data_IF_378143066647
#
_entry.id   IF_378143066647
#
_cell.length_a   1.000
_cell.length_b   1.000
_cell.length_c   1.000
_cell.angle_alpha   90.00
_cell.angle_beta   90.00
_cell.angle_gamma   90.00
#
_symmetry.space_group_name_H-M   'P 1'
#
loop_
_entity.id
_entity.type
_entity.pdbx_description
1 polymer ?
#
# COMPACT_ATOMS: atom_id res chain seq x y z
N UNK A 1 23.34 -36.77 -43.32
CA UNK A 1 24.21 -35.77 -43.31
C UNK A 1 23.15 -34.83 -42.85
N UNK A 2 22.43 -34.02 -41.65
CA UNK A 2 23.49 -34.34 -40.65
C UNK A 2 21.95 -34.08 -39.32
N UNK A 3 21.76 -35.00 -38.85
CA UNK A 3 22.44 -35.70 -37.37
C UNK A 3 22.58 -35.01 -36.60
N UNK A 4 22.47 -34.27 -35.30
CA UNK A 4 22.47 -33.77 -34.01
C UNK A 4 22.61 -31.99 -34.31
N UNK A 5 21.98 -32.22 -32.93
CA UNK A 5 22.39 -31.02 -31.83
C UNK A 5 22.44 -29.94 -32.16
N UNK A 6 21.14 -28.61 -32.08
CA UNK A 6 21.58 -28.17 -30.46
C UNK A 6 20.18 -27.53 -30.04
N UNK A 7 19.44 -28.45 -29.33
CA UNK A 7 19.58 -27.81 -27.88
C UNK A 7 18.71 -25.98 -27.38
N UNK A 8 17.12 -26.28 -28.30
CA UNK A 8 16.83 -24.75 -28.24
C UNK A 8 15.77 -25.41 -27.45
N UNK A 9 15.98 -25.86 -26.18
CA UNK A 9 14.90 -25.94 -25.28
C UNK A 9 13.89 -24.33 -25.11
N UNK A 10 12.52 -24.93 -25.86
CA UNK A 10 11.49 -23.67 -25.45
C UNK A 10 11.64 -23.60 -24.41
N UNK A 11 12.22 -22.94 -23.64
CA UNK A 11 11.86 -22.07 -22.41
C UNK A 11 11.05 -21.12 -22.28
N UNK A 12 9.41 -21.90 -22.76
CA UNK A 12 8.28 -20.60 -22.60
C UNK A 12 8.44 -20.67 -21.08
N UNK A 13 9.14 -19.58 -20.41
CA UNK A 13 9.02 -19.05 -19.56
C UNK A 13 7.70 -19.04 -19.25
N UNK A 14 6.88 -19.60 -18.15
CA UNK A 14 5.70 -19.31 -17.05
C UNK A 14 5.98 -18.15 -16.90
N UNK A 15 5.69 -16.81 -17.04
CA UNK A 15 5.34 -15.71 -16.53
C UNK A 15 4.19 -16.10 -15.80
N UNK A 16 4.49 -16.24 -14.44
CA UNK A 16 3.44 -16.59 -13.55
C UNK A 16 2.79 -14.97 -13.27
N UNK A 17 1.74 -14.67 -14.14
CA UNK A 17 1.34 -13.73 -13.95
C UNK A 17 0.48 -13.46 -12.56
N UNK A 18 1.33 -13.27 -11.44
CA UNK A 18 1.23 -12.83 -9.84
C UNK A 18 -0.35 -12.07 -10.37
N UNK A 19 -1.32 -12.19 -9.84
CA UNK A 19 -2.76 -11.30 -10.06
C UNK A 19 -2.46 -10.35 -8.68
N UNK A 20 -2.11 -9.36 -8.65
CA UNK A 20 -2.51 -8.49 -7.68
C UNK A 20 -3.40 -8.73 -7.29
N UNK A 21 -3.98 -8.94 -6.23
CA UNK A 21 -5.25 -9.09 -5.70
C UNK A 21 -5.72 -7.79 -4.65
N UNK A 22 -6.30 -7.08 -5.58
CA UNK A 22 -6.74 -5.60 -4.94
C UNK A 22 -7.41 -5.53 -3.38
N UNK A 23 -6.88 -4.87 -2.84
CA UNK A 23 -7.00 -5.29 -1.22
C UNK A 23 -8.36 -4.40 -0.47
N UNK A 24 -9.28 -5.37 -0.33
CA UNK A 24 -10.90 -4.48 0.52
C UNK A 24 -10.78 -3.49 1.34
N UNK A 25 -10.78 -1.82 1.22
CA UNK A 25 -10.74 -1.22 2.39
C UNK A 25 -12.33 -0.45 2.45
N UNK A 26 -12.33 0.30 3.52
CA UNK A 26 -13.52 1.05 3.88
C UNK A 26 -12.63 2.67 3.90
N UNK A 27 -13.36 3.62 3.09
CA UNK A 27 -13.27 4.81 3.35
C UNK A 27 -13.03 5.34 4.72
N UNK A 28 -12.42 5.72 5.36
CA UNK A 28 -12.58 6.50 6.21
C UNK A 28 -12.98 8.14 6.70
N UNK A 29 -13.06 9.00 5.72
CA UNK A 29 -12.81 10.29 5.58
C UNK A 29 -12.44 10.91 4.61
N UNK A 30 -11.93 10.49 3.52
CA UNK A 30 -11.23 11.22 2.47
C UNK A 30 -11.65 12.62 1.95
N UNK A 31 -11.54 13.92 2.58
CA UNK A 31 -12.71 15.03 2.66
C UNK A 31 -12.01 15.79 1.11
N UNK A 32 -11.01 15.35 0.50
CA UNK A 32 -10.31 16.03 0.18
C UNK A 32 -9.82 15.69 -1.74
N UNK A 33 -10.73 14.31 -1.78
CA UNK A 33 -10.11 13.27 -2.60
C UNK A 33 -10.96 11.78 -2.48
N UNK A 34 -10.44 11.32 -3.58
CA UNK A 34 -11.78 9.99 -3.75
C UNK A 34 -10.22 8.80 -4.40
N UNK A 35 -10.30 7.69 -3.63
CA UNK A 35 -9.47 6.48 -3.56
C UNK A 35 -9.98 5.25 -4.67
N UNK A 36 -9.42 5.37 -5.56
CA UNK A 36 -9.62 4.19 -6.22
C UNK A 36 -9.63 2.95 -6.16
N UNK A 37 -8.28 2.74 -5.85
CA UNK A 37 -7.28 1.03 -5.58
C UNK A 37 -6.69 0.92 -4.21
N UNK A 38 -6.39 0.14 -3.68
CA UNK A 38 -5.68 -0.17 -2.78
C UNK A 38 -4.48 -1.41 -3.05
N UNK A 39 -3.39 -1.27 -2.77
CA UNK A 39 -3.07 -2.50 -3.49
C UNK A 39 -1.48 -3.32 -1.30
N UNK A 40 -1.77 -4.21 -1.38
CA UNK A 40 -0.61 -4.46 -0.74
C UNK A 40 0.03 -5.84 -1.45
N UNK A 41 1.59 -6.25 -1.30
CA UNK A 41 2.85 -6.94 -1.87
C UNK A 41 3.59 -6.86 -0.71
N UNK A 42 3.73 -8.24 -0.91
CA UNK A 42 3.10 -9.76 -1.46
C UNK A 42 1.63 -9.58 -0.47
N UNK A 43 0.41 -10.29 -0.68
CA UNK A 43 -0.80 -10.84 -0.53
C UNK A 43 -1.96 -11.37 -1.29
N UNK A 44 -1.21 -12.58 -1.00
CA UNK A 44 -2.38 -14.05 -2.06
C UNK A 44 -3.54 -14.15 -1.32
N UNK A 45 -3.37 -13.49 -0.33
CA UNK A 45 -5.01 -13.80 0.44
C UNK A 45 -5.53 -12.87 1.56
N UNK A 46 -6.93 -12.56 1.40
CA UNK A 46 -6.68 -11.21 2.53
C UNK A 46 -7.79 -12.12 3.86
N UNK A 47 -7.80 -12.08 5.01
CA UNK A 47 -6.98 -10.34 5.22
C UNK A 47 -5.21 -10.78 4.98
N UNK A 48 -4.87 -9.70 4.73
CA UNK A 48 -2.80 -10.04 4.57
C UNK A 48 -2.63 -10.33 5.59
N UNK A 49 -1.56 -11.48 4.89
CA UNK A 49 -1.00 -12.17 6.20
C UNK A 49 0.57 -11.34 6.29
N UNK A 50 0.91 -10.90 7.33
CA UNK A 50 1.72 -9.83 7.18
C UNK A 50 3.06 -10.95 8.46
N UNK A 51 4.25 -11.67 7.32
CA UNK A 51 4.81 -12.21 8.06
C UNK A 51 6.03 -10.99 9.10
N UNK A 52 6.31 -11.66 9.69
CA UNK A 52 7.60 -10.89 10.50
C UNK A 52 8.88 -11.05 10.05
N UNK A 53 9.82 -9.97 10.12
CA UNK A 53 10.63 -10.11 9.47
C UNK A 53 10.89 -9.88 8.05
N UNK A 54 9.88 -9.71 7.26
CA UNK A 54 9.42 -9.44 5.90
C UNK A 54 8.82 -7.71 6.11
N UNK A 55 9.14 -7.43 4.43
CA UNK A 55 8.39 -5.99 4.41
C UNK A 55 7.36 -6.19 3.26
N UNK A 56 6.74 -5.53 3.11
CA UNK A 56 5.00 -4.94 2.48
C UNK A 56 4.86 -4.00 1.53
N UNK A 57 5.19 -4.19 0.49
CA UNK A 57 4.72 -2.52 -0.11
C UNK A 57 3.20 -2.17 -0.28
N UNK A 58 2.48 -1.16 0.05
CA UNK A 58 1.28 -0.30 0.09
C UNK A 58 1.04 0.48 -0.81
N UNK A 59 0.46 0.07 -2.01
CA UNK A 59 -0.01 1.29 -2.72
C UNK A 59 -1.08 1.69 -2.89
N UNK A 60 -1.69 3.08 -2.77
CA UNK A 60 -3.24 3.44 -2.60
C UNK A 60 -3.55 4.45 -4.32
N UNK A 61 -4.00 3.84 -5.20
CA UNK A 61 -4.42 5.15 -5.76
C UNK A 61 -5.25 5.95 -5.61
N UNK A 62 -5.36 7.18 -5.67
CA UNK A 62 -6.62 8.08 -5.56
C UNK A 62 -6.43 9.49 -6.50
N UNK A 63 -7.59 10.43 -6.60
CA UNK A 63 -7.74 11.19 -7.57
C UNK A 63 -7.80 12.54 -6.23
N UNK A 64 -6.92 13.44 -6.62
CA UNK A 64 -6.87 14.43 -5.58
C UNK A 64 -8.14 15.35 -5.66
N UNK A 65 -9.05 15.87 -5.23
CA UNK A 65 -10.26 17.23 -5.60
C UNK A 65 -9.45 19.05 -5.46
N UNK A 66 -8.11 18.80 -4.28
CA UNK A 66 -7.44 19.79 -4.62
C UNK A 66 -6.11 20.21 -4.64
N UNK A 67 -5.55 21.55 -4.33
CA UNK A 67 -4.04 21.85 -4.59
C UNK A 67 -3.97 21.50 -3.76
N UNK A 68 -2.39 21.08 -3.37
CA UNK A 68 -1.38 20.85 -2.32
C UNK A 68 0.00 21.18 -2.40
N UNK A 69 0.80 21.93 -2.08
CA UNK A 69 2.17 22.05 -1.89
C UNK A 69 3.00 21.04 -1.09
N UNK A 70 2.39 20.21 -0.13
CA UNK A 70 3.10 18.55 -0.01
C UNK A 70 2.17 17.89 0.75
N UNK A 71 2.60 16.74 1.18
CA UNK A 71 1.37 15.75 1.38
C UNK A 71 2.36 15.03 2.77
N UNK A 72 1.37 14.92 3.59
CA UNK A 72 2.01 13.85 4.54
C UNK A 72 0.85 12.59 5.28
N UNK A 73 1.87 11.40 5.35
CA UNK A 73 0.75 10.02 5.50
C UNK A 73 1.30 9.76 7.12
N UNK A 74 0.35 9.64 7.45
CA UNK A 74 0.23 9.28 9.15
C UNK A 74 -0.41 7.60 8.68
N UNK A 75 -0.46 7.45 9.75
CA UNK A 75 -1.00 5.19 9.71
C UNK A 75 -0.98 4.88 11.45
N UNK A 76 -2.42 4.49 11.28
CA UNK A 76 -2.80 4.08 12.53
C UNK A 76 -3.00 2.58 13.05
N UNK A 77 -2.65 1.68 14.16
CA UNK A 77 -3.02 0.18 14.06
C UNK A 77 -4.62 0.18 15.04
N UNK A 78 -5.12 -0.10 14.93
CA UNK A 78 -6.35 0.12 15.33
C UNK A 78 -6.28 -1.51 15.89
N UNK A 79 -6.33 -1.66 17.64
CA UNK A 79 -6.18 -2.54 17.95
C UNK A 79 -7.55 -2.97 19.10
N UNK A 80 -8.10 -3.90 18.72
CA UNK A 80 -9.52 -4.03 19.94
C UNK A 80 -10.33 -2.27 19.81
N UNK A 81 -10.09 -2.04 18.59
CA UNK A 81 -10.81 -0.13 18.79
C UNK A 81 -10.63 0.63 19.01
N UNK A 82 -9.30 0.46 19.63
CA UNK A 82 -8.16 1.75 19.81
C UNK A 82 -7.15 1.90 19.26
N UNK A 83 -6.78 3.50 18.64
CA UNK A 83 -6.14 3.49 17.49
C UNK A 83 -5.02 4.00 17.80
N UNK A 84 -3.88 3.00 17.49
CA UNK A 84 -2.65 3.37 18.13
C UNK A 84 -1.61 3.93 17.17
N UNK A 85 -0.52 5.12 16.94
CA UNK A 85 0.02 5.79 15.90
C UNK A 85 1.10 4.42 15.59
N UNK A 86 1.55 4.40 14.58
CA UNK A 86 2.31 3.65 14.26
C UNK A 86 3.30 4.68 12.96
N UNK A 87 4.57 5.09 13.21
CA UNK A 87 5.78 5.73 12.84
C UNK A 87 6.40 5.42 11.67
N UNK A 88 6.19 5.86 10.73
CA UNK A 88 6.51 4.96 9.35
C UNK A 88 8.29 5.88 8.84
N UNK A 89 8.39 5.23 8.14
CA UNK A 89 10.20 5.76 8.03
C UNK A 89 10.07 6.94 6.96
N UNK A 90 9.11 7.40 6.33
CA UNK A 90 8.88 8.03 5.17
C UNK A 90 7.23 8.16 5.78
N UNK A 91 7.17 9.52 5.66
CA UNK A 91 6.22 10.28 5.68
C UNK A 91 5.65 11.24 4.79
N UNK A 92 6.67 12.00 4.02
CA UNK A 92 6.22 12.74 3.25
C UNK A 92 5.91 11.90 1.85
N UNK A 93 4.48 12.28 1.76
CA UNK A 93 3.85 11.73 0.68
C UNK A 93 4.53 11.88 -1.08
N UNK A 94 4.93 13.33 -0.75
CA UNK A 94 5.72 14.15 -2.19
C UNK A 94 7.46 13.31 -2.48
N UNK A 95 7.58 12.37 -1.18
CA UNK A 95 8.07 11.49 -1.60
C UNK A 95 7.91 9.88 -1.84
N UNK A 96 7.03 9.48 -1.83
CA UNK A 96 6.60 8.30 -2.09
C UNK A 96 5.52 8.23 -3.17
N UNK A 97 5.91 8.42 -4.11
CA UNK A 97 5.43 8.12 -5.39
C UNK A 97 4.48 8.82 -5.82
N UNK A 98 3.94 10.53 -4.73
CA UNK A 98 3.44 11.60 -5.39
C UNK A 98 4.34 12.35 -5.76
N UNK A 99 4.26 13.10 -7.30
CA UNK A 99 4.72 14.17 -7.86
C UNK A 99 4.06 15.60 -7.61
N UNK A 100 4.67 16.78 -6.20
CA UNK A 100 4.03 17.60 -5.46
C UNK A 100 4.88 18.60 -6.60
N UNK A 101 3.83 19.75 -6.88
CA UNK A 101 2.43 20.56 -6.22
C UNK A 101 1.58 18.87 -6.32
N UNK A 102 0.68 18.83 -5.90
CA UNK A 102 -0.56 17.83 -6.09
C UNK A 102 -1.68 19.09 -6.87
N UNK A 103 -1.82 18.81 -7.88
CA UNK A 103 -3.15 19.38 -8.51
C UNK A 103 -4.30 18.50 -8.43
N UNK A 104 -5.43 19.60 -8.63
CA UNK A 104 -7.12 18.99 -8.65
C UNK A 104 -6.85 18.15 -9.85
N UNK A 105 -7.89 17.37 -9.39
CA UNK A 105 -8.63 16.05 -10.69
C UNK A 105 -7.96 15.13 -10.93
N UNK A 106 -6.47 15.48 -10.66
CA UNK A 106 -5.40 14.40 -11.21
C UNK A 106 -5.10 13.59 -10.59
N UNK A 107 -4.98 11.92 -11.07
CA UNK A 107 -4.81 10.54 -10.19
C UNK A 107 -3.28 10.57 -9.85
N UNK A 108 -3.01 9.93 -8.94
CA UNK A 108 -1.99 10.08 -8.17
C UNK A 108 -1.94 8.11 -7.37
N UNK A 109 -0.35 7.90 -7.57
CA UNK A 109 -0.32 6.34 -6.99
C UNK A 109 0.86 6.55 -5.65
N UNK A 110 0.08 6.69 -4.33
CA UNK A 110 0.60 6.85 -3.20
C UNK A 110 1.78 5.43 -3.12
N UNK A 111 2.77 4.99 -2.61
CA UNK A 111 3.68 4.13 -2.46
C UNK A 111 4.52 4.28 -1.30
N UNK A 112 4.71 2.90 -0.29
CA UNK A 112 5.29 2.90 0.77
C UNK A 112 5.96 1.33 0.91
N UNK A 113 7.07 1.25 1.71
CA UNK A 113 7.56 -0.10 2.09
C UNK A 113 7.50 -0.16 3.73
N UNK A 114 6.90 -1.23 3.92
CA UNK A 114 7.15 -0.74 5.48
C UNK A 114 7.58 -2.04 5.58
N UNK A 115 8.12 -2.20 6.89
CA UNK A 115 9.05 -3.55 7.56
C UNK A 115 8.04 -4.18 8.82
N UNK A 116 7.62 -5.00 8.98
CA UNK A 116 6.72 -5.94 9.85
C UNK A 116 7.81 -6.47 10.83
N UNK A 117 8.19 -5.62 11.63
CA UNK A 117 9.37 -6.19 12.63
C UNK A 117 8.98 -7.67 13.44
N UNK A 118 10.40 -8.64 13.55
CA UNK A 118 9.95 -9.65 14.97
C UNK A 118 9.72 -9.22 16.21
N UNK A 119 9.52 -8.34 16.56
CA UNK A 119 8.73 -8.03 17.99
C UNK A 119 7.84 -7.90 17.84
N UNK A 120 6.78 -7.43 16.91
CA UNK A 120 5.63 -7.03 16.49
C UNK A 120 4.74 -8.33 17.17
N UNK A 121 3.83 -8.01 17.76
CA UNK A 121 2.47 -9.12 18.13
C UNK A 121 1.77 -10.00 16.89
N UNK A 122 1.83 -11.02 17.08
CA UNK A 122 1.27 -12.12 16.03
C UNK A 122 -0.29 -11.69 16.32
N UNK A 123 -1.10 -10.75 15.47
CA UNK A 123 -2.30 -10.75 16.22
C UNK A 123 -3.22 -9.87 15.03
N UNK A 124 -4.98 -10.23 14.82
CA UNK A 124 -5.68 -9.54 13.97
C UNK A 124 -5.71 -7.64 14.39
N UNK A 125 -5.46 -6.98 13.64
CA UNK A 125 -6.10 -5.17 13.36
C UNK A 125 -5.96 -5.12 12.33
N UNK A 126 -7.39 -4.09 12.14
CA UNK A 126 -7.31 -2.71 11.23
C UNK A 126 -6.65 -1.58 11.37
N UNK A 127 -5.67 -1.58 9.63
CA UNK A 127 -4.73 -0.75 9.32
C UNK A 127 -5.61 0.97 9.15
N UNK A 128 -5.12 1.72 9.77
CA UNK A 128 -5.91 3.05 9.06
C UNK A 128 -5.08 4.20 8.88
N UNK A 129 -5.26 4.63 7.53
CA UNK A 129 -3.70 5.28 6.35
C UNK A 129 -4.75 6.14 5.95
N UNK A 130 -4.29 7.42 6.27
CA UNK A 130 -4.36 8.95 5.76
C UNK A 130 -3.32 9.49 5.48
N UNK A 131 -3.49 10.28 4.11
CA UNK A 131 -2.52 11.08 3.44
C UNK A 131 -3.55 12.58 3.68
N UNK A 132 -2.52 13.62 4.02
CA UNK A 132 -3.32 15.02 4.61
C UNK A 132 -2.15 15.43 3.36
N UNK A 133 -3.18 16.70 3.25
CA UNK A 133 -3.01 17.85 2.35
C UNK A 133 -2.15 18.95 3.67
N UNK A 134 -1.34 19.71 2.33
CA UNK A 134 -0.94 21.10 3.26
C UNK A 134 -1.85 21.82 4.59
N UNK A 135 -3.10 21.53 4.33
CA UNK A 135 -4.15 21.85 5.22
C UNK A 135 -4.58 21.12 6.44
N UNK A 136 -3.82 19.97 6.43
CA UNK A 136 -4.26 19.11 7.37
C UNK A 136 -5.20 18.14 7.09
N UNK A 137 -5.91 18.08 5.47
CA UNK A 137 -7.47 17.33 5.59
C UNK A 137 -6.85 16.43 4.88
N UNK A 138 -8.10 15.20 4.74
CA UNK A 138 -7.21 13.62 3.98
C UNK A 138 -7.86 14.04 2.83
N UNK A 139 -6.86 14.18 1.83
CA UNK A 139 -6.64 13.72 0.58
C UNK A 139 -7.28 12.19 0.26
N UNK A 140 -6.76 11.37 0.89
CA UNK A 140 -7.22 9.64 1.65
C UNK A 140 -7.08 9.45 2.99
N UNK A 141 -8.40 8.65 3.21
CA UNK A 141 -8.32 8.05 4.34
C UNK A 141 -8.84 6.39 4.15
N UNK A 142 -7.89 5.59 4.34
CA UNK A 142 -8.60 4.19 3.82
C UNK A 142 -8.61 2.92 5.84
N UNK A 143 -9.53 2.31 5.92
CA UNK A 143 -9.30 0.92 6.49
C UNK A 143 -8.93 -0.60 5.97
N UNK A 144 -8.32 -0.64 6.40
CA UNK A 144 -7.96 -2.61 5.83
C UNK A 144 -7.96 -3.21 6.98
N UNK A 145 -8.22 -4.53 7.20
CA UNK A 145 -7.89 -5.80 8.24
C UNK A 145 -6.52 -6.50 7.34
N UNK A 146 -5.87 -6.41 8.52
CA UNK A 146 -4.38 -7.44 8.04
C UNK A 146 -4.34 -8.14 9.59
N UNK A 147 -3.62 -9.52 9.09
CA UNK A 147 -3.10 -9.62 10.77
C UNK A 147 -1.54 -10.52 10.35
N UNK A 148 -0.76 -9.91 11.77
CA UNK A 148 0.37 -10.48 11.65
C UNK A 148 0.38 -11.54 11.84
N UNK A 149 1.50 -12.61 11.40
CA UNK A 149 1.94 -13.79 11.61
C UNK A 149 3.31 -14.31 12.22
N UNK A 150 3.81 -14.91 12.42
CA UNK A 150 4.85 -15.96 12.18
C UNK A 150 6.04 -15.61 10.96
#
# INVERSE_FOLDING_TARGET
MDYYRVLGVVLFSLLACTKAEQVKFVDCGSAEGKVAEVDIYPCPSQPCQLHKGQSYTVNVTFTSSVASQTSTAVVHGVVAGIPVPFPIPQSDGCKSGIQCPIEPQKAYTYVNQLPVKNEYPAIKLVVEWELRDDSSKDLFCIKFPVQIVN
#
